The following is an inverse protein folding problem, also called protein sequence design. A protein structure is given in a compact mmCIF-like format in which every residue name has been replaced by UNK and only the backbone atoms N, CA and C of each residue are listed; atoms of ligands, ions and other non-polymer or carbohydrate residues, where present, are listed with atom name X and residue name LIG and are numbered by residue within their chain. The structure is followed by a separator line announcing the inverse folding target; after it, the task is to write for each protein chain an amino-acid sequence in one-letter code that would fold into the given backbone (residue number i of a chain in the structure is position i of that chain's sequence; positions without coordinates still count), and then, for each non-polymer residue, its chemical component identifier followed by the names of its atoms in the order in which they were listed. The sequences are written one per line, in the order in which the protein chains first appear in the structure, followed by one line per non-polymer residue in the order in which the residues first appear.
data_IF_200552827417
#
_entry.id   IF_200552827417
#
_cell.length_a   1.000
_cell.length_b   1.000
_cell.length_c   1.000
_cell.angle_alpha   90.00
_cell.angle_beta   90.00
_cell.angle_gamma   90.00
#
_symmetry.space_group_name_H-M   'P 1'
#
loop_
_entity.id
_entity.type
_entity.pdbx_description
1 polymer ?
#
# COMPACT_ATOMS: atom_id res chain seq x y z
N UNK A 1 -11.09 9.51 19.74
CA UNK A 1 -11.29 9.51 18.74
C UNK A 1 -10.43 8.71 17.89
N UNK A 2 -11.12 7.73 16.74
CA UNK A 2 -10.62 6.91 16.32
C UNK A 2 -10.27 7.12 14.99
N UNK A 3 -8.59 7.42 14.71
CA UNK A 3 -7.41 7.61 13.28
C UNK A 3 -8.02 6.43 12.62
N UNK A 4 -9.11 6.39 12.11
CA UNK A 4 -9.47 5.22 10.68
C UNK A 4 -7.98 5.95 9.16
N UNK A 5 -6.94 5.71 9.08
CA UNK A 5 -6.13 5.96 8.30
C UNK A 5 -6.68 5.23 7.16
N UNK A 6 -7.85 5.20 6.16
CA UNK A 6 -7.86 4.52 5.37
C UNK A 6 -6.83 4.28 4.58
N UNK A 7 -6.95 3.17 4.34
CA UNK A 7 -5.92 1.78 3.51
C UNK A 7 -6.62 2.48 1.84
N UNK A 8 -5.19 3.76 1.57
CA UNK A 8 -5.33 3.68 0.02
C UNK A 8 -5.35 2.48 -0.90
N UNK A 9 -6.47 1.94 -1.33
CA UNK A 9 -6.06 1.05 -2.58
C UNK A 9 -5.36 1.41 -3.61
N UNK A 10 -4.26 0.24 -3.66
CA UNK A 10 -3.14 0.52 -5.02
C UNK A 10 -3.92 0.37 -5.64
N UNK A 11 -4.67 1.39 -6.36
CA UNK A 11 -5.08 1.41 -7.74
C UNK A 11 -4.14 0.85 -8.67
N UNK A 12 -3.92 -0.31 -9.31
CA UNK A 12 -2.91 -0.84 -9.80
C UNK A 12 -3.12 0.08 -11.56
N UNK A 13 -2.26 1.68 -11.15
CA UNK A 13 -2.28 2.33 -12.48
C UNK A 13 -1.56 1.43 -13.90
N UNK A 14 -2.17 1.20 -14.89
CA UNK A 14 -1.21 0.58 -16.03
C UNK A 14 0.07 1.44 -16.15
N UNK A 15 1.15 0.97 -16.43
CA UNK A 15 2.45 1.38 -16.15
C UNK A 15 2.76 1.91 -17.46
N UNK A 16 1.92 1.84 -18.87
CA UNK A 16 2.74 2.69 -19.98
C UNK A 16 1.38 3.50 -20.55
N UNK A 17 -0.16 3.80 -19.76
CA UNK A 17 -0.96 4.97 -19.29
C UNK A 17 -0.47 5.84 -18.75
N UNK A 18 0.44 5.53 -17.82
CA UNK A 18 0.82 6.13 -16.57
C UNK A 18 1.79 7.34 -17.56
N UNK A 19 3.03 6.07 -18.20
CA UNK A 19 3.67 7.39 -18.94
C UNK A 19 3.43 8.08 -19.72
N UNK A 20 2.29 7.90 -20.97
CA UNK A 20 1.22 8.59 -21.23
C UNK A 20 0.58 10.11 -21.16
N UNK A 21 0.48 10.17 -19.73
CA UNK A 21 -0.08 11.25 -18.95
C UNK A 21 0.95 12.02 -18.30
N UNK A 22 1.89 11.63 -17.69
CA UNK A 22 3.35 12.31 -17.72
C UNK A 22 3.55 13.04 -18.65
N UNK A 23 4.03 12.44 -19.78
CA UNK A 23 4.25 13.29 -21.44
C UNK A 23 3.08 14.39 -21.89
N UNK A 24 2.11 14.03 -21.84
CA UNK A 24 0.91 15.10 -21.99
C UNK A 24 1.21 16.23 -21.26
N UNK A 25 1.54 16.06 -19.80
CA UNK A 25 2.06 17.08 -18.62
C UNK A 25 2.98 17.51 -19.24
N UNK A 26 4.04 16.95 -19.74
CA UNK A 26 5.73 17.82 -20.04
C UNK A 26 5.25 18.31 -21.21
N UNK A 27 4.67 18.24 -22.00
CA UNK A 27 4.69 19.08 -23.14
C UNK A 27 3.61 20.35 -23.19
N UNK A 28 2.44 19.87 -22.51
CA UNK A 28 1.65 21.29 -21.89
C UNK A 28 3.05 22.39 -21.32
N UNK A 29 3.61 22.15 -20.56
CA UNK A 29 4.09 22.84 -19.76
C UNK A 29 5.19 23.31 -20.82
N UNK A 30 5.78 22.51 -21.41
CA UNK A 30 6.82 23.03 -21.95
C UNK A 30 6.18 24.25 -23.36
N UNK A 31 5.08 23.84 -24.03
CA UNK A 31 4.27 24.46 -24.82
C UNK A 31 3.92 26.12 -24.18
N UNK A 32 3.54 26.14 -22.62
CA UNK A 32 3.29 27.05 -22.15
C UNK A 32 4.61 28.05 -21.67
N UNK A 33 5.68 27.42 -21.07
CA UNK A 33 7.17 28.00 -21.13
C UNK A 33 8.56 28.40 -21.88
N UNK A 34 8.09 27.60 -22.96
CA UNK A 34 9.57 27.39 -23.63
C UNK A 34 8.57 27.91 -25.05
N UNK A 35 9.27 28.86 -25.81
CA UNK A 35 8.75 29.50 -27.54
C UNK A 35 9.47 28.21 -28.54
N UNK A 36 10.72 27.67 -28.22
CA UNK A 36 11.26 26.30 -28.92
C UNK A 36 11.57 25.64 -27.92
N UNK A 37 11.58 24.07 -28.27
CA UNK A 37 12.57 23.60 -27.66
C UNK A 37 12.54 21.36 -28.94
N UNK A 38 13.46 21.12 -28.12
CA UNK A 38 13.45 20.27 -29.13
C UNK A 38 13.52 18.57 -28.37
N UNK A 39 13.56 17.39 -29.04
CA UNK A 39 13.25 15.95 -28.32
C UNK A 39 14.27 15.54 -27.28
N UNK A 40 15.25 16.39 -27.45
CA UNK A 40 16.19 16.21 -25.68
C UNK A 40 15.47 16.77 -24.82
N UNK A 41 15.18 18.13 -25.00
CA UNK A 41 14.63 18.40 -23.90
C UNK A 41 13.22 18.20 -23.34
N UNK A 42 12.24 17.64 -24.45
CA UNK A 42 11.12 16.70 -24.04
C UNK A 42 11.52 15.30 -23.07
N UNK A 43 12.88 14.90 -23.46
CA UNK A 43 12.99 13.61 -22.98
C UNK A 43 13.53 13.76 -21.73
N UNK A 44 14.24 15.35 -21.26
CA UNK A 44 14.91 15.62 -20.11
C UNK A 44 13.78 15.58 -18.81
N UNK A 45 13.08 16.91 -19.50
CA UNK A 45 11.92 17.18 -18.67
C UNK A 45 10.91 15.77 -17.81
N UNK A 46 10.75 15.02 -19.24
CA UNK A 46 10.29 14.14 -18.94
C UNK A 46 10.56 12.67 -18.11
N UNK A 47 11.87 12.42 -18.05
CA UNK A 47 12.55 11.53 -17.08
C UNK A 47 13.01 11.82 -15.97
N UNK A 48 13.43 13.55 -15.47
CA UNK A 48 12.75 14.20 -14.33
C UNK A 48 11.28 14.08 -13.72
N UNK A 49 10.44 14.07 -13.99
CA UNK A 49 9.36 13.61 -13.99
C UNK A 49 9.29 12.00 -13.61
N UNK A 50 9.88 11.07 -14.15
CA UNK A 50 9.24 9.60 -14.25
C UNK A 50 10.56 9.46 -12.69
N UNK A 51 12.13 10.23 -12.60
CA UNK A 51 12.53 10.02 -11.49
C UNK A 51 12.09 10.17 -10.03
N UNK A 52 11.52 11.43 -10.65
CA UNK A 52 10.93 12.13 -8.83
C UNK A 52 9.51 10.64 -8.71
N UNK A 53 8.53 9.57 -9.68
CA UNK A 53 7.67 9.11 -9.90
C UNK A 53 8.30 7.81 -9.57
N UNK A 54 10.02 7.63 -9.44
CA UNK A 54 10.07 6.04 -8.70
C UNK A 54 10.19 4.91 -10.18
N UNK A 55 10.65 5.42 -11.37
CA UNK A 55 10.36 4.80 -12.34
C UNK A 55 11.15 5.13 -13.33
N UNK A 56 11.54 3.74 -14.12
CA UNK A 56 12.48 3.79 -14.93
C UNK A 56 12.72 4.96 -16.05
N UNK A 57 14.04 5.49 -15.94
CA UNK A 57 14.59 6.41 -17.45
C UNK A 57 13.86 5.72 -18.54
N UNK A 58 13.55 6.59 -19.63
CA UNK A 58 13.30 6.32 -21.01
C UNK A 58 14.59 6.39 -21.53
N UNK A 59 14.59 5.95 -22.78
CA UNK A 59 15.22 6.24 -23.84
C UNK A 59 14.80 7.26 -25.03
N UNK A 60 15.51 7.90 -25.78
CA UNK A 60 14.85 8.73 -26.65
C UNK A 60 13.91 7.85 -27.79
N UNK A 61 14.53 6.49 -28.35
CA UNK A 61 13.99 6.01 -29.15
C UNK A 61 12.44 5.72 -28.27
N UNK A 62 12.32 5.03 -27.03
CA UNK A 62 11.23 5.18 -26.41
C UNK A 62 9.94 5.99 -26.37
N UNK A 63 10.81 7.60 -26.13
CA UNK A 63 10.16 9.21 -26.28
C UNK A 63 9.50 8.31 -27.62
N UNK A 64 9.59 8.95 -28.80
CA UNK A 64 9.70 8.71 -29.99
C UNK A 64 8.34 8.20 -29.89
N UNK A 65 8.36 7.07 -29.64
CA UNK A 65 7.00 5.65 -29.77
C UNK A 65 6.04 6.66 -29.27
N UNK A 66 6.31 7.10 -28.28
CA UNK A 66 5.05 7.76 -27.17
C UNK A 66 4.54 8.34 -27.92
N UNK A 67 4.92 9.48 -28.53
CA UNK A 67 5.18 10.89 -28.92
C UNK A 67 4.15 10.52 -30.64
N UNK A 68 4.47 9.24 -30.97
CA UNK A 68 4.07 8.67 -32.15
C UNK A 68 2.47 8.21 -31.69
N UNK A 69 2.51 7.67 -30.95
CA UNK A 69 1.29 7.03 -30.62
C UNK A 69 -0.08 8.19 -30.06
N UNK A 70 0.80 8.93 -29.31
CA UNK A 70 0.02 10.15 -29.00
C UNK A 70 -0.77 10.86 -30.12
N UNK A 71 0.26 10.86 -31.51
CA UNK A 71 -0.65 11.62 -32.62
C UNK A 71 -1.53 10.38 -33.19
N UNK A 72 -0.46 9.05 -33.45
CA UNK A 72 -1.54 8.38 -34.28
C UNK A 72 -2.87 7.64 -34.09
N UNK A 73 -2.09 6.99 -32.77
CA UNK A 73 -3.57 6.44 -32.11
C UNK A 73 -4.34 6.87 -31.06
N UNK A 74 -3.75 8.36 -30.38
CA UNK A 74 -4.97 8.94 -29.26
C UNK A 74 -5.06 10.13 -30.17
N UNK A 75 -4.60 10.46 -31.45
CA UNK A 75 -4.85 11.91 -32.05
C UNK A 75 -5.23 12.62 -31.32
N UNK A 76 -4.24 13.13 -30.01
CA UNK A 76 -4.42 13.99 -29.08
C UNK A 76 -3.34 15.02 -29.64
N UNK A 77 -2.18 14.48 -29.91
CA UNK A 77 -0.83 16.00 -30.42
C UNK A 77 -1.12 16.32 -32.01
N UNK A 78 -1.14 16.99 -32.71
CA UNK A 78 0.00 17.32 -33.55
C UNK A 78 0.55 17.91 -33.53
N UNK A 79 1.82 16.75 -34.78
CA UNK A 79 3.48 16.97 -34.39
C UNK A 79 3.71 17.88 -35.74
N UNK A 80 4.35 18.86 -35.89
CA UNK A 80 4.97 19.93 -36.64
C UNK A 80 6.00 19.01 -37.06
N UNK A 81 6.59 18.67 -37.93
CA UNK A 81 7.77 18.58 -38.89
C UNK A 81 8.27 19.54 -39.55
N UNK A 82 9.86 19.94 -39.81
CA UNK A 82 10.39 20.78 -40.45
C UNK A 82 11.67 20.29 -41.05
N UNK A 83 11.63 19.60 -42.55
CA UNK A 83 12.91 19.47 -42.72
C UNK A 83 13.89 20.62 -43.00
N UNK A 84 15.05 21.17 -42.23
CA UNK A 84 15.61 22.43 -42.16
C UNK A 84 16.92 22.02 -43.80
N UNK A 85 17.04 21.09 -44.45
CA UNK A 85 17.99 20.15 -45.00
C UNK A 85 19.03 19.18 -44.74
N UNK A 86 19.68 18.55 -45.31
CA UNK A 86 21.32 17.63 -45.27
C UNK A 86 21.65 18.15 -43.73
N UNK A 87 22.21 19.33 -43.63
CA UNK A 87 23.42 19.69 -42.46
C UNK A 87 22.35 20.33 -41.46
N UNK A 88 21.23 20.43 -41.83
CA UNK A 88 20.57 21.52 -40.73
C UNK A 88 19.38 20.93 -39.50
N UNK A 89 19.14 19.48 -40.49
CA UNK A 89 18.47 18.31 -39.62
C UNK A 89 16.72 18.88 -39.57
N UNK A 90 16.10 17.95 -38.59
CA UNK A 90 14.63 18.19 -38.85
C UNK A 90 14.03 19.16 -37.53
N UNK A 91 12.91 20.30 -37.65
CA UNK A 91 12.71 21.16 -36.63
C UNK A 91 11.01 20.15 -36.47
N UNK A 92 10.81 20.16 -35.08
CA UNK A 92 9.91 19.31 -34.80
C UNK A 92 9.46 20.47 -33.80
N UNK A 93 8.03 20.15 -33.67
CA UNK A 93 7.02 20.73 -32.54
C UNK A 93 5.77 19.85 -32.18
N UNK A 94 5.71 20.12 -31.06
CA UNK A 94 4.77 18.86 -30.27
C UNK A 94 3.46 19.65 -29.59
N UNK A 95 2.66 20.26 -30.59
CA UNK A 95 1.17 20.97 -29.96
C UNK A 95 0.15 19.84 -29.53
N UNK A 96 -0.47 20.26 -28.20
CA UNK A 96 -1.66 19.77 -27.92
C UNK A 96 -2.78 19.94 -28.48
N UNK A 97 -3.51 18.83 -29.37
CA UNK A 97 -5.02 19.45 -30.15
C UNK A 97 -6.01 20.29 -29.01
N UNK A 98 -6.09 19.66 -28.19
CA UNK A 98 -6.93 19.65 -26.79
C UNK A 98 -6.64 20.24 -25.32
N UNK A 99 -7.02 20.48 -24.36
CA UNK A 99 -6.62 20.60 -23.31
C UNK A 99 -6.19 19.78 -22.93
N UNK A 100 -5.18 20.06 -21.67
CA UNK A 100 -4.33 18.87 -20.80
C UNK A 100 -5.55 18.07 -20.50
N UNK A 101 -6.55 18.28 -19.57
CA UNK A 101 -7.82 17.51 -19.29
C UNK A 101 -8.17 16.83 -19.80
N UNK A 102 -8.81 17.19 -21.21
CA UNK A 102 -9.33 15.87 -21.95
C UNK A 102 -8.50 15.63 -23.16
N UNK A 103 -7.25 15.81 -22.98
CA UNK A 103 -6.07 14.81 -23.72
C UNK A 103 -5.84 13.85 -22.62
N UNK A 104 -6.38 13.83 -21.15
CA UNK A 104 -6.52 12.57 -20.00
C UNK A 104 -7.45 12.01 -20.29
N UNK A 105 -8.71 12.58 -20.57
CA UNK A 105 -9.89 11.63 -20.53
C UNK A 105 -10.38 10.81 -22.28
N UNK A 106 -9.21 11.57 -23.15
CA UNK A 106 -9.33 10.63 -24.18
C UNK A 106 -8.50 9.03 -24.05
N UNK A 107 -7.07 9.80 -23.48
CA UNK A 107 -6.70 8.53 -23.11
C UNK A 107 -6.74 7.04 -21.82
N UNK A 108 -7.85 7.83 -21.12
CA UNK A 108 -7.90 7.19 -20.11
C UNK A 108 -9.28 6.26 -20.47
N UNK A 109 -9.94 6.48 -21.35
CA UNK A 109 -11.22 5.97 -22.12
C UNK A 109 -10.97 5.01 -22.78
N UNK A 110 -9.71 5.47 -24.04
CA UNK A 110 -9.73 4.24 -24.90
C UNK A 110 -8.49 3.18 -23.70
N UNK A 111 -8.03 3.28 -23.05
CA UNK A 111 -7.54 2.18 -22.06
C UNK A 111 -8.53 1.54 -21.41
N UNK A 112 -9.98 2.42 -20.75
CA UNK A 112 -11.06 1.03 -20.36
C UNK A 112 -11.56 0.45 -21.72
N UNK A 113 -11.97 1.12 -22.67
CA UNK A 113 -11.95 0.15 -23.55
C UNK A 113 -11.44 -0.76 -24.22
N UNK A 114 -10.13 -0.82 -24.30
CA UNK A 114 -9.18 -2.27 -24.73
C UNK A 114 -9.04 -3.12 -23.37
N UNK A 115 -9.54 -2.67 -22.29
CA UNK A 115 -9.60 -3.53 -21.30
C UNK A 115 -10.83 -4.20 -20.81
N UNK A 116 -12.22 -3.48 -21.34
CA UNK A 116 -13.31 -4.52 -21.50
C UNK A 116 -13.14 -4.87 -23.06
N UNK A 117 -12.58 -4.53 -24.21
CA UNK A 117 -12.57 -5.40 -25.43
C UNK A 117 -11.72 -6.97 -24.97
N UNK A 118 -10.66 -6.74 -23.86
CA UNK A 118 -9.94 -7.98 -23.72
C UNK A 118 -10.73 -8.69 -22.55
N UNK A 119 -11.94 -7.74 -21.79
CA UNK A 119 -12.61 -9.01 -20.79
C UNK A 119 -13.27 -9.83 -21.83
N UNK A 120 -14.15 -9.21 -22.46
CA UNK A 120 -15.33 -9.95 -23.54
C UNK A 120 -14.53 -11.11 -24.72
N UNK A 121 -13.55 -10.71 -25.26
CA UNK A 121 -12.88 -11.83 -26.00
C UNK A 121 -12.19 -13.39 -25.04
N UNK A 122 -12.22 -12.93 -23.85
CA UNK A 122 -11.57 -13.61 -22.77
C UNK A 122 -12.75 -14.72 -22.54
N UNK A 123 -14.00 -13.42 -22.60
CA UNK A 123 -15.43 -14.36 -21.62
C UNK A 123 -16.07 -15.27 -23.10
N UNK A 124 -15.73 -14.64 -24.52
CA UNK A 124 -16.32 -15.42 -25.83
C UNK A 124 -15.49 -16.54 -26.18
N UNK A 125 -13.62 -16.69 -25.46
CA UNK A 125 -12.70 -18.03 -25.63
C UNK A 125 -13.07 -18.57 -24.59
N UNK A 126 -13.50 -18.85 -23.34
CA UNK A 126 -14.28 -19.74 -22.35
C UNK A 126 -15.36 -19.82 -22.99
N UNK A 127 -16.47 -19.25 -23.82
CA UNK A 127 -17.47 -19.80 -23.62
C UNK A 127 -17.23 -21.08 -24.83
N UNK A 128 -16.53 -19.99 -26.06
CA UNK A 128 -16.05 -21.20 -27.30
C UNK A 128 -15.32 -22.57 -26.74
N UNK A 129 -14.64 -22.52 -26.14
CA UNK A 129 -14.18 -24.14 -25.29
C UNK A 129 -15.25 -24.87 -24.43
N UNK A 130 -15.95 -24.26 -23.79
CA UNK A 130 -16.71 -25.00 -23.19
C UNK A 130 -17.82 -25.30 -24.52
N UNK A 131 -18.51 -24.64 -25.23
CA UNK A 131 -19.85 -25.03 -26.28
C UNK A 131 -18.93 -26.09 -27.49
N UNK A 132 -17.84 -26.35 -27.50
CA UNK A 132 -17.25 -26.90 -28.39
C UNK A 132 -16.82 -28.29 -27.49
N UNK A 133 -17.05 -28.26 -26.65
CA UNK A 133 -17.24 -30.11 -25.96
C UNK A 133 -18.24 -30.91 -26.24
N UNK A 134 -18.57 -30.75 -27.62
CA UNK A 134 -19.62 -31.57 -28.48
C UNK A 134 -18.90 -32.76 -29.20
N UNK A 135 -17.07 -32.73 -29.19
CA UNK A 135 -16.58 -33.70 -29.49
C UNK A 135 -17.18 -35.12 -29.26
N UNK A 136 -17.58 -35.85 -29.68
CA UNK A 136 -17.43 -37.68 -29.22
C UNK A 136 -16.02 -37.81 -29.76
N UNK A 137 -15.09 -37.84 -29.26
CA UNK A 137 -13.77 -38.59 -29.70
C UNK A 137 -13.27 -39.54 -28.81
N UNK A 138 -13.52 -40.25 -28.91
CA UNK A 138 -12.99 -42.00 -28.29
C UNK A 138 -12.65 -41.33 -26.53
N UNK A 139 -13.19 -41.15 -25.69
CA UNK A 139 -12.30 -41.52 -24.23
C UNK A 139 -11.92 -42.75 -24.80
N UNK A 140 -10.60 -42.42 -25.01
CA UNK A 140 -9.47 -43.72 -24.98
C UNK A 140 -9.02 -43.71 -23.60
N UNK A 141 -9.84 -44.43 -22.47
CA UNK A 141 -9.05 -44.74 -21.79
C UNK A 141 -7.99 -44.65 -21.01
N UNK A 142 -7.53 -43.78 -20.47
CA UNK A 142 -6.12 -43.88 -19.49
C UNK A 142 -6.64 -44.97 -18.51
N UNK A 143 -6.58 -46.56 -18.96
CA UNK A 143 -7.31 -47.71 -18.01
C UNK A 143 -6.08 -47.63 -16.83
N UNK A 144 -4.63 -46.39 -17.15
CA UNK A 144 -3.85 -46.82 -15.96
C UNK A 144 -4.23 -46.05 -14.71
N UNK A 145 -4.75 -45.21 -14.60
CA UNK A 145 -5.45 -44.66 -13.25
C UNK A 145 -5.61 -44.97 -12.69
N UNK A 146 -6.74 -45.70 -12.66
CA UNK A 146 -8.24 -46.07 -11.58
C UNK A 146 -7.66 -47.00 -9.73
N UNK A 147 -6.75 -47.08 -10.40
CA UNK A 147 -6.04 -48.07 -9.41
C UNK A 147 -5.47 -47.55 -8.22
N UNK A 148 -4.44 -46.53 -8.63
CA UNK A 148 -3.28 -45.88 -7.68
C UNK A 148 -4.02 -45.18 -7.50
N UNK A 149 -4.81 -44.09 -7.76
CA UNK A 149 -5.05 -42.98 -8.09
C UNK A 149 -5.89 -42.53 -6.36
N UNK A 150 -6.26 -43.22 -6.36
CA UNK A 150 -7.92 -42.92 -4.83
C UNK A 150 -6.75 -42.94 -3.40
N UNK A 151 -5.94 -43.35 -3.57
CA UNK A 151 -5.26 -43.26 -1.99
C UNK A 151 -4.52 -41.81 -2.15
N UNK A 152 -3.65 -41.93 -3.17
CA UNK A 152 -3.02 -40.52 -3.94
C UNK A 152 -3.33 -39.12 -3.21
N UNK A 153 -4.70 -39.20 -4.92
CA UNK A 153 -5.43 -37.78 -4.11
C UNK A 153 -6.09 -37.64 -3.67
N UNK A 154 -6.16 -38.35 -2.26
CA UNK A 154 -6.74 -38.23 -1.07
C UNK A 154 -5.44 -37.57 -0.09
N UNK A 155 -4.40 -37.80 -0.23
CA UNK A 155 -2.94 -37.65 0.42
C UNK A 155 -2.99 -36.22 0.04
N UNK A 156 -2.86 -36.03 -1.36
CA UNK A 156 -2.61 -34.88 -2.49
C UNK A 156 -3.37 -33.73 -1.12
N UNK A 157 -4.83 -33.64 -1.03
CA UNK A 157 -6.15 -33.18 -0.87
C UNK A 157 -5.76 -32.36 0.70
N UNK A 158 -5.47 -33.99 1.44
CA UNK A 158 -4.81 -33.55 3.13
C UNK A 158 -3.96 -32.90 3.18
N UNK A 159 -2.55 -33.22 2.06
CA UNK A 159 -1.93 -31.47 1.92
C UNK A 159 -2.05 -30.50 1.90
N UNK A 160 -2.79 -30.37 1.00
CA UNK A 160 -3.27 -29.27 0.62
C UNK A 160 -4.20 -28.50 1.83
N UNK A 161 -4.57 -29.14 2.07
CA UNK A 161 -5.71 -28.85 3.12
C UNK A 161 -4.84 -28.38 4.78
N UNK A 162 -4.08 -29.26 5.26
CA UNK A 162 -2.98 -28.76 6.26
C UNK A 162 -2.00 -27.17 5.52
N UNK A 163 -1.26 -26.86 4.41
CA UNK A 163 -0.89 -25.91 4.23
C UNK A 163 -1.82 -24.68 4.16
N UNK A 164 -2.92 -24.86 3.69
CA UNK A 164 -3.93 -24.07 3.65
C UNK A 164 -4.27 -23.70 5.26
N UNK A 165 -4.49 -24.54 6.22
CA UNK A 165 -4.85 -24.50 7.61
C UNK A 165 -3.53 -24.05 8.37
N UNK A 166 -2.13 -23.79 8.00
CA UNK A 166 -1.08 -23.67 7.84
C UNK A 166 -0.82 -21.88 8.28
N UNK A 167 -1.30 -21.55 6.98
CA UNK A 167 -1.12 -20.22 6.21
C UNK A 167 -1.95 -19.48 6.58
N UNK A 168 -3.24 -20.01 7.15
CA UNK A 168 -3.94 -19.24 8.12
C UNK A 168 -4.23 -19.01 9.23
N UNK A 169 -3.39 -20.40 9.88
CA UNK A 169 -3.05 -19.86 11.63
C UNK A 169 -2.01 -18.44 11.12
N UNK A 170 -0.99 -19.13 10.28
CA UNK A 170 0.01 -17.36 10.68
C UNK A 170 -0.70 -16.50 10.14
N UNK A 171 -1.41 -16.32 9.71
CA UNK A 171 -2.06 -14.44 9.31
C UNK A 171 -3.01 -14.32 10.48
N UNK A 172 -3.24 -15.02 11.50
CA UNK A 172 -4.07 -14.66 12.87
C UNK A 172 -3.51 -14.04 13.95
N UNK A 173 -1.43 -14.30 13.70
CA UNK A 173 -0.94 -13.10 14.18
C UNK A 173 -1.04 -13.46 16.41
N UNK A 174 -1.04 -14.85 16.51
CA UNK A 174 -1.23 -15.65 17.92
C UNK A 174 0.01 -14.91 18.32
N UNK A 175 -0.58 -14.50 20.04
CA UNK A 175 0.67 -14.31 20.96
C UNK A 175 1.80 -15.26 21.16
N UNK A 176 1.03 -16.58 21.54
CA UNK A 176 1.54 -18.07 22.36
C UNK A 176 1.31 -18.46 20.83
N UNK A 177 2.60 -19.06 21.15
CA UNK A 177 2.58 -20.88 20.75
C UNK A 177 1.51 -21.99 20.33
N UNK A 178 0.89 -21.98 21.06
CA UNK A 178 -0.27 -22.95 21.68
C UNK A 178 -1.00 -23.54 20.14
N UNK A 179 -1.37 -22.45 19.12
CA UNK A 179 -2.04 -22.82 18.08
C UNK A 179 -1.27 -24.14 17.45
N UNK A 180 0.07 -24.23 17.43
CA UNK A 180 0.73 -25.68 16.74
C UNK A 180 -0.14 -26.50 17.37
N UNK A 181 -0.36 -26.64 18.55
CA UNK A 181 -0.94 -28.18 19.29
C UNK A 181 -2.29 -28.30 18.58
N UNK A 182 -2.94 -27.11 17.87
CA UNK A 182 -4.13 -27.27 17.41
C UNK A 182 -3.96 -27.89 15.71
N UNK A 183 -2.83 -27.21 15.40
CA UNK A 183 -2.70 -27.81 13.83
C UNK A 183 -2.47 -29.43 13.92
N UNK A 184 -1.77 -29.40 15.05
CA UNK A 184 -1.45 -31.06 15.30
C UNK A 184 -2.49 -31.91 15.13
N UNK A 185 -3.87 -31.85 15.69
CA UNK A 185 -4.87 -32.38 16.37
C UNK A 185 -6.14 -33.36 14.74
N UNK A 186 -5.02 -33.55 13.78
CA UNK A 186 -5.47 -34.09 12.62
C UNK A 186 -7.32 -33.81 12.50
N UNK A 187 -7.57 -32.84 13.00
CA UNK A 187 -8.72 -32.36 12.81
C UNK A 187 -9.43 -32.09 10.71
N UNK A 188 -10.43 -32.28 11.28
CA UNK A 188 -11.28 -31.31 9.60
C UNK A 188 -10.79 -30.00 9.49
N UNK A 189 -10.18 -29.63 8.31
CA UNK A 189 -9.34 -28.11 7.95
C UNK A 189 -10.61 -27.33 8.28
N UNK A 190 -11.99 -27.05 8.18
CA UNK A 190 -13.38 -26.37 8.52
C UNK A 190 -13.05 -26.06 10.15
N UNK A 191 -13.19 -27.46 10.92
CA UNK A 191 -13.23 -27.29 12.50
C UNK A 191 -11.74 -26.93 12.71
N UNK A 192 -10.54 -27.19 12.58
CA UNK A 192 -9.75 -26.67 12.53
C UNK A 192 -9.84 -24.98 12.89
N UNK A 193 -10.00 -24.21 11.63
CA UNK A 193 -10.14 -22.91 11.00
C UNK A 193 -11.57 -22.25 12.39
N UNK A 194 -12.31 -22.85 12.73
CA UNK A 194 -13.46 -22.53 13.56
C UNK A 194 -12.73 -22.52 14.91
N UNK A 195 -11.91 -23.55 15.47
CA UNK A 195 -11.09 -23.65 16.82
C UNK A 195 -10.27 -22.81 16.82
N UNK A 196 -9.27 -22.23 15.72
CA UNK A 196 -8.16 -21.11 15.71
C UNK A 196 -8.97 -19.70 15.72
N UNK A 197 -9.90 -19.63 15.07
CA UNK A 197 -11.12 -18.47 15.45
C UNK A 197 -11.21 -18.70 16.94
N UNK A 198 -12.05 -19.04 17.57
CA UNK A 198 -12.71 -18.97 18.87
C UNK A 198 -11.42 -18.49 19.81
N UNK A 199 -9.73 -19.68 19.31
CA UNK A 199 -8.64 -18.82 20.08
C UNK A 199 -8.51 -17.26 19.85
N UNK A 200 -8.59 -17.13 18.79
CA UNK A 200 -8.17 -15.72 18.72
C UNK A 200 -9.25 -14.86 18.70
N UNK A 201 -10.17 -15.05 19.38
CA UNK A 201 -11.43 -14.43 20.23
C UNK A 201 -10.84 -13.88 21.57
N UNK A 202 -10.71 -15.61 22.00
CA UNK A 202 -10.63 -15.48 23.49
C UNK A 202 -9.06 -14.57 23.84
N UNK A 203 -7.85 -14.84 23.29
CA UNK A 203 -6.82 -13.96 23.07
C UNK A 203 -6.95 -12.78 22.92
N UNK A 204 -7.95 -12.01 22.18
CA UNK A 204 -7.68 -10.42 22.29
C UNK A 204 -9.18 -9.98 23.25
N UNK A 205 -10.41 -10.97 24.01
CA UNK A 205 -10.81 -10.68 25.54
C UNK A 205 -9.97 -10.63 26.21
N UNK A 206 -9.10 -11.68 26.75
CA UNK A 206 -8.01 -11.64 27.86
C UNK A 206 -7.45 -10.55 27.95
N UNK A 207 -6.64 -10.13 26.31
CA UNK A 207 -5.81 -9.09 26.62
C UNK A 207 -7.06 -7.69 26.34
N UNK A 208 -8.00 -7.40 26.30
CA UNK A 208 -8.79 -6.30 26.73
C UNK A 208 -9.07 -5.87 27.96
N UNK A 209 -9.22 -7.04 28.57
CA UNK A 209 -9.34 -7.35 30.41
C UNK A 209 -7.72 -6.57 30.75
N UNK A 210 -6.44 -7.15 30.41
CA UNK A 210 -5.86 -6.71 30.97
C UNK A 210 -5.43 -5.26 31.10
N UNK A 211 -5.50 -4.48 29.57
CA UNK A 211 -5.40 -3.27 29.14
C UNK A 211 -6.22 -2.61 30.13
N UNK A 212 -7.75 -3.23 30.50
CA UNK A 212 -8.93 -2.38 31.14
C UNK A 212 -8.00 -2.14 32.93
N UNK A 213 -7.74 -3.37 33.43
CA UNK A 213 -7.15 -3.29 34.50
C UNK A 213 -6.00 -2.84 34.51
N UNK A 214 -4.76 -2.68 34.04
CA UNK A 214 -4.07 -1.61 33.75
C UNK A 214 -3.99 -0.19 33.64
N UNK A 215 -5.34 0.24 32.90
CA UNK A 215 -5.43 1.53 32.99
C UNK A 215 -6.31 2.24 34.26
N UNK A 216 -6.71 1.10 34.64
CA UNK A 216 -7.37 1.28 36.12
C UNK A 216 -6.85 1.41 37.24
N UNK A 217 -5.22 1.10 37.15
CA UNK A 217 -3.98 0.74 38.19
C UNK A 217 -3.27 1.90 37.79
N UNK A 218 -2.69 2.36 36.65
CA UNK A 218 -2.24 3.36 36.33
C UNK A 218 -2.55 5.07 36.57
N UNK A 219 -4.65 5.08 36.36
CA UNK A 219 -5.15 5.94 37.02
C UNK A 219 -5.41 6.21 38.88
N UNK A 220 -4.82 5.72 39.60
CA UNK A 220 -4.90 5.41 40.57
C UNK A 220 -3.49 5.85 41.64
N UNK A 221 -2.53 6.17 40.54
CA UNK A 221 -1.46 7.10 41.08
C UNK A 221 -1.78 8.02 41.11
N UNK A 222 -2.51 8.80 42.12
CA UNK A 222 -3.45 9.88 42.52
C UNK A 222 -2.60 11.25 42.20
N UNK A 223 -2.68 11.82 41.17
CA UNK A 223 -2.39 13.19 40.65
C UNK A 223 -1.87 13.98 41.93
N UNK A 224 -2.50 13.93 42.94
CA UNK A 224 -1.59 14.37 43.89
C UNK A 224 -0.86 14.10 44.55
N UNK A 225 -0.62 13.19 44.55
CA UNK A 225 0.54 12.02 45.34
C UNK A 225 1.78 12.56 44.27
N UNK A 226 1.84 12.56 43.62
CA UNK A 226 3.07 13.12 42.29
C UNK A 226 2.79 14.88 42.08
N UNK A 227 2.14 15.60 42.32
CA UNK A 227 2.65 17.00 43.13
C UNK A 227 2.47 17.47 44.22
N UNK A 228 2.78 16.36 45.11
CA UNK A 228 2.71 16.30 46.58
C UNK A 228 4.43 15.74 46.82
N UNK A 229 5.10 15.13 46.02
CA UNK A 229 6.36 15.34 45.96
C UNK A 229 7.12 16.03 45.64
N UNK A 230 6.66 16.61 43.94
CA UNK A 230 7.11 17.42 43.39
C UNK A 230 7.33 18.93 43.52
N UNK A 231 6.42 19.40 44.75
CA UNK A 231 6.19 20.51 46.05
C UNK A 231 7.50 19.94 47.00
N UNK A 232 6.99 18.50 47.45
CA UNK A 232 8.49 18.71 48.89
C UNK A 232 9.86 18.78 48.07
N UNK A 233 9.99 18.49 46.53
CA UNK A 233 11.61 19.32 46.31
C UNK A 233 11.87 20.01 46.40
N UNK A 234 10.71 20.68 45.46
CA UNK A 234 11.22 22.74 45.53
C UNK A 234 11.25 23.34 46.52
N UNK A 235 10.38 22.64 47.82
CA UNK A 235 10.89 23.07 49.06
C UNK A 235 12.24 22.80 49.91
N UNK A 236 12.51 22.00 49.61
CA UNK A 236 14.06 20.97 49.80
C UNK A 236 15.22 22.13 48.85
N UNK A 237 15.05 22.07 47.95
CA UNK A 237 15.63 22.72 47.19
C UNK A 237 16.00 24.10 47.47
N UNK A 238 14.72 24.73 47.79
CA UNK A 238 14.48 26.24 48.68
C UNK A 238 15.10 26.25 49.59
N UNK A 239 15.07 25.57 50.43
CA UNK A 239 15.70 25.61 52.06
C UNK A 239 16.98 25.38 51.90
N UNK A 240 17.63 24.94 51.05
CA UNK A 240 19.25 24.62 50.93
C UNK A 240 19.94 25.60 50.24
N UNK A 241 19.22 26.56 49.49
CA UNK A 241 19.22 27.81 48.58
C UNK A 241 19.31 29.14 50.05
N UNK A 242 18.41 29.03 50.61
CA UNK A 242 18.72 30.08 51.92
C UNK A 242 19.32 29.91 52.93
N UNK A 243 19.81 28.60 52.82
CA UNK A 243 20.79 28.03 53.93
C UNK A 243 22.30 28.68 53.84
N UNK A 244 22.19 28.64 52.05
CA UNK A 244 23.87 29.21 51.54
C UNK A 244 24.02 30.65 51.31
N UNK A 245 22.41 31.21 51.18
CA UNK A 245 22.44 32.55 51.17
C UNK A 245 22.54 33.33 52.77
N UNK A 246 22.91 32.26 53.80
CA UNK A 246 23.45 32.81 55.41
C UNK A 246 22.35 32.78 56.28
N UNK A 247 20.97 32.29 55.93
CA UNK A 247 19.64 32.12 56.85
C UNK A 247 19.77 31.36 57.62
N UNK A 248 19.68 31.27 58.63
CA UNK A 248 19.34 30.57 60.13
C UNK A 248 18.86 29.49 59.80
N UNK A 249 19.18 27.98 59.91
CA UNK A 249 18.52 27.07 59.53
C UNK A 249 17.02 26.85 60.57
N UNK A 250 17.16 26.93 61.85
CA UNK A 250 16.44 27.16 62.79
C UNK A 250 15.04 27.89 62.44
N UNK A 251 15.42 29.03 62.42
CA UNK A 251 14.38 30.61 62.08
C UNK A 251 13.28 29.67 61.02
N UNK A 252 14.05 29.13 59.80
CA UNK A 252 13.11 28.85 58.23
C UNK A 252 12.85 28.03 58.84
N UNK A 253 13.29 26.63 59.72
CA UNK A 253 12.09 25.86 60.21
C UNK A 253 10.82 26.22 60.89
N UNK A 254 10.88 27.09 61.46
CA UNK A 254 9.76 27.50 62.89
C UNK A 254 8.66 28.44 61.91
N UNK A 255 9.62 29.39 60.77
CA UNK A 255 8.22 30.06 59.75
C UNK A 255 7.78 28.82 59.16
N UNK A 256 8.31 27.98 58.15
CA UNK A 256 7.64 26.81 57.31
C UNK A 256 6.86 25.95 58.70
N UNK A 257 7.04 25.91 59.47
CA UNK A 257 5.97 25.15 60.09
C UNK A 257 4.84 25.98 60.75
N UNK A 258 4.98 27.31 61.22
CA UNK A 258 3.76 27.97 61.02
C UNK A 258 2.81 28.53 60.07
N UNK A 259 3.53 28.49 58.42
CA UNK A 259 2.64 28.32 57.54
C UNK A 259 1.81 27.23 57.39
N UNK A 260 2.35 26.05 57.63
CA UNK A 260 1.53 24.41 57.65
C UNK A 260 0.36 24.51 58.83
N UNK A 261 0.49 24.94 59.93
CA UNK A 261 -0.38 25.04 61.34
C UNK A 261 -1.07 25.98 61.03
N UNK A 262 -1.47 27.45 59.82
CA UNK A 262 -2.56 27.80 59.56
C UNK A 262 -3.76 27.03 58.92
#
# INVERSE_FOLDING_TARGET
MRNQQAKKLKIHQNKYQHKLIVLISTLNYMNLKLKKYTQSNILYYFNNNMKRNGQKLAKLKTLQNYLYKLEKEFKVTINYYRHLGVNMGTEIYYELKYSKKECYSIINKLFKEKKGGKFQTRVKAGIKKACTKNGSVEKWECIYNIYNNKKEEKKDIKEIEKLQVKKYAKKCNFKSNTFFSILNLKLEKDATIKVLKILKRTENFIEKIKHKKKSNIELKENKLASKQKELSRILDETKIILKNEGYNSKQLEIQIQKVYEL
#
